data_IF_214956063280
#
_entry.id   IF_214956063280
#
_cell.length_a   1.000
_cell.length_b   1.000
_cell.length_c   1.000
_cell.angle_alpha   90.00
_cell.angle_beta   90.00
_cell.angle_gamma   90.00
#
_symmetry.space_group_name_H-M   'P 1'
#
loop_
_entity.id
_entity.type
_entity.pdbx_description
1 polymer ?
#
# COMPACT_ATOMS: atom_id res chain seq x y z
N UNK A 1 66.37 57.08 -20.96
CA UNK A 1 65.72 55.82 -21.44
C UNK A 1 65.47 54.72 -19.90
N UNK A 2 64.41 54.42 -20.17
CA UNK A 2 62.75 54.61 -20.41
C UNK A 2 61.55 54.38 -19.27
N UNK A 3 60.69 54.99 -19.36
CA UNK A 3 59.34 54.73 -18.41
C UNK A 3 58.52 53.61 -18.46
N UNK A 4 58.29 52.74 -17.84
CA UNK A 4 57.74 51.44 -18.31
C UNK A 4 56.02 52.05 -17.62
N UNK A 5 54.70 51.94 -18.70
CA UNK A 5 53.80 52.33 -18.31
C UNK A 5 53.03 51.09 -17.50
N UNK A 6 51.53 51.65 -16.42
CA UNK A 6 50.55 50.56 -15.78
C UNK A 6 50.25 49.46 -16.89
N UNK A 7 49.79 48.34 -16.05
CA UNK A 7 48.78 47.28 -16.68
C UNK A 7 47.71 47.22 -15.74
N UNK A 8 46.63 47.60 -15.23
CA UNK A 8 46.15 47.68 -14.80
C UNK A 8 44.93 46.19 -14.96
N UNK A 9 44.17 45.99 -13.64
CA UNK A 9 43.11 44.73 -14.33
C UNK A 9 43.42 43.25 -14.14
N UNK A 10 42.52 42.58 -12.90
CA UNK A 10 41.35 42.03 -13.20
C UNK A 10 41.09 41.30 -11.48
N UNK A 11 39.79 41.58 -11.07
CA UNK A 11 38.58 40.76 -10.40
C UNK A 11 39.23 39.53 -9.85
N UNK A 12 39.33 39.28 -8.37
CA UNK A 12 38.88 38.32 -7.61
C UNK A 12 37.98 38.62 -6.57
N UNK A 13 36.47 38.56 -6.83
CA UNK A 13 35.19 39.01 -5.99
C UNK A 13 34.85 37.54 -5.25
N UNK A 14 35.76 37.33 -4.10
CA UNK A 14 36.04 36.21 -3.37
C UNK A 14 34.95 36.28 -2.14
N UNK A 15 34.65 35.10 -2.00
CA UNK A 15 33.83 34.37 -0.52
C UNK A 15 32.99 35.56 -0.12
N UNK A 16 31.41 35.52 -0.53
CA UNK A 16 31.00 35.32 0.64
C UNK A 16 29.54 34.78 0.48
N UNK A 17 29.11 33.24 -0.32
CA UNK A 17 28.34 32.75 -0.67
C UNK A 17 27.72 32.19 1.24
N UNK A 18 26.94 32.75 1.85
CA UNK A 18 25.84 32.97 2.85
C UNK A 18 25.04 31.64 2.21
N UNK A 19 25.38 30.03 2.34
CA UNK A 19 24.49 29.30 2.63
C UNK A 19 23.48 28.85 3.57
N UNK A 20 22.36 29.84 3.21
CA UNK A 20 21.28 29.39 4.68
C UNK A 20 20.69 28.49 4.05
N UNK A 21 21.37 26.94 4.99
CA UNK A 21 20.73 25.63 4.90
C UNK A 21 19.42 26.00 5.56
N UNK A 22 17.67 26.32 4.71
CA UNK A 22 17.22 26.39 5.53
C UNK A 22 16.97 24.77 5.68
N UNK A 23 16.81 23.99 7.13
CA UNK A 23 16.49 23.17 7.54
C UNK A 23 14.95 23.20 7.66
N UNK A 24 14.28 22.47 6.50
CA UNK A 24 13.12 21.78 6.04
C UNK A 24 13.10 20.84 6.67
N UNK A 25 12.93 20.80 7.95
CA UNK A 25 11.93 19.62 8.64
C UNK A 25 11.09 19.62 7.97
N UNK A 26 11.05 17.86 6.99
CA UNK A 26 9.62 17.47 6.40
C UNK A 26 9.47 16.95 7.37
N UNK A 27 8.38 17.62 7.79
CA UNK A 27 7.23 16.82 8.90
C UNK A 27 6.57 16.02 8.04
N UNK A 28 6.93 14.33 8.12
CA UNK A 28 6.38 13.45 7.62
C UNK A 28 4.84 12.44 8.52
N UNK A 29 3.91 13.86 8.27
CA UNK A 29 2.31 13.04 8.92
C UNK A 29 2.32 11.98 7.54
N UNK A 30 2.81 10.59 7.98
CA UNK A 30 2.54 9.65 7.45
C UNK A 30 1.08 9.34 6.88
N UNK A 31 1.04 9.96 5.71
CA UNK A 31 -0.47 10.01 5.22
C UNK A 31 -0.88 8.21 4.93
N UNK A 32 -1.98 7.78 5.72
CA UNK A 32 -2.48 6.42 6.12
C UNK A 32 -2.75 6.41 4.77
N UNK A 33 -2.66 4.64 4.14
CA UNK A 33 -3.44 4.21 2.79
C UNK A 33 -4.76 3.95 2.73
N UNK A 34 -5.04 4.56 1.95
CA UNK A 34 -6.90 4.38 2.20
C UNK A 34 -7.53 2.99 0.88
N UNK A 35 -8.46 2.90 0.75
CA UNK A 35 -8.94 1.84 0.30
C UNK A 35 -8.86 1.50 -1.55
N UNK A 36 -8.16 2.81 -2.18
CA UNK A 36 -8.29 3.16 -3.27
C UNK A 36 -6.62 2.76 -3.22
N UNK A 37 -5.78 2.99 -2.83
CA UNK A 37 -4.31 2.77 -2.89
C UNK A 37 -4.29 1.11 -2.20
N UNK A 38 -4.91 0.59 -1.52
CA UNK A 38 -4.75 -0.59 -0.55
C UNK A 38 -4.96 -1.54 -2.06
N UNK A 39 -6.23 -1.26 -2.85
CA UNK A 39 -6.62 -1.78 -3.82
C UNK A 39 -5.66 -1.70 -5.17
N UNK A 40 -5.23 -0.93 -5.08
CA UNK A 40 -4.40 -0.52 -6.39
C UNK A 40 -3.06 -1.36 -5.89
N UNK A 41 -2.43 -1.83 -5.04
CA UNK A 41 -1.55 -2.59 -4.39
C UNK A 41 -2.14 -4.28 -4.52
N UNK A 42 -2.70 -4.58 -4.07
CA UNK A 42 -3.83 -5.97 -4.35
C UNK A 42 -3.64 -6.03 -5.76
N UNK A 43 -3.91 -5.42 -6.76
CA UNK A 43 -4.17 -5.34 -7.95
C UNK A 43 -2.40 -5.54 -9.11
N UNK A 44 -2.01 -4.55 -8.72
CA UNK A 44 -0.82 -4.58 -9.33
C UNK A 44 0.52 -6.27 -8.50
N UNK A 45 0.15 -6.25 -7.54
CA UNK A 45 1.32 -7.45 -6.62
C UNK A 45 0.63 -8.59 -6.37
N UNK A 46 -0.72 -8.33 -5.82
CA UNK A 46 -1.11 -9.61 -5.80
C UNK A 46 -2.33 -10.53 -6.57
N UNK A 47 -2.45 -10.09 -8.31
CA UNK A 47 -3.66 -10.27 -8.72
C UNK A 47 -3.15 -9.62 -10.25
N UNK A 48 -1.54 -9.49 -10.10
CA UNK A 48 -1.11 -8.72 -12.19
C UNK A 48 -1.37 -10.02 -13.11
N UNK A 49 -0.93 -11.13 -12.67
CA UNK A 49 -0.99 -11.85 -13.32
C UNK A 49 -2.42 -12.59 -13.87
N UNK A 50 -3.61 -12.14 -12.86
CA UNK A 50 -4.82 -12.33 -13.71
C UNK A 50 -5.86 -11.53 -12.57
N UNK A 51 -6.58 -10.92 -13.52
CA UNK A 51 -7.87 -10.69 -12.63
C UNK A 51 -9.06 -11.76 -13.07
N UNK A 52 -9.06 -12.16 -14.40
CA UNK A 52 -10.18 -12.85 -14.93
C UNK A 52 -10.91 -14.21 -14.20
N UNK A 53 -12.12 -13.99 -13.95
CA UNK A 53 -12.89 -15.00 -13.25
C UNK A 53 -12.37 -14.99 -11.77
N UNK A 54 -12.58 -14.06 -11.32
CA UNK A 54 -12.43 -13.39 -9.98
C UNK A 54 -13.49 -12.38 -9.63
N UNK A 55 -13.99 -12.49 -8.34
CA UNK A 55 -14.85 -11.55 -7.28
C UNK A 55 -14.10 -10.74 -6.28
N UNK A 56 -13.39 -9.29 -6.41
CA UNK A 56 -13.08 -8.89 -4.84
C UNK A 56 -13.73 -7.94 -4.14
N UNK A 57 -13.93 -8.42 -2.94
CA UNK A 57 -14.29 -7.63 -1.61
C UNK A 57 -13.08 -6.92 -0.82
N UNK A 58 -13.51 -5.74 -0.49
CA UNK A 58 -12.66 -5.23 1.19
C UNK A 58 -13.53 -4.61 1.97
N UNK A 59 -12.90 -5.56 3.48
CA UNK A 59 -13.43 -4.61 4.32
C UNK A 59 -14.49 -2.80 4.52
N UNK A 60 -15.13 -3.00 5.20
CA UNK A 60 -15.98 -1.56 5.24
C UNK A 60 -14.94 -0.81 5.92
N UNK A 61 -14.08 -1.12 6.77
CA UNK A 61 -13.05 -0.36 7.94
C UNK A 61 -11.94 -1.07 7.90
N UNK A 62 -10.53 -0.55 7.88
CA UNK A 62 -9.66 -1.53 8.92
C UNK A 62 -9.70 -1.95 9.57
N UNK A 63 -8.93 -3.25 9.63
CA UNK A 63 -9.22 -4.12 10.72
C UNK A 63 -7.61 -3.78 11.87
N UNK A 64 -8.16 -4.57 12.98
CA UNK A 64 -6.77 -4.35 13.92
C UNK A 64 -5.79 -5.43 14.03
N UNK A 65 -4.61 -5.25 14.15
CA UNK A 65 -3.33 -6.55 14.56
C UNK A 65 -4.22 -7.13 15.52
N UNK A 66 -4.17 -8.42 15.25
CA UNK A 66 -4.99 -9.66 16.20
C UNK A 66 -6.27 -9.75 15.95
N UNK A 67 -6.98 -9.03 15.30
CA UNK A 67 -8.22 -9.14 15.26
C UNK A 67 -8.95 -10.31 14.60
N UNK A 68 -9.72 -10.98 14.92
CA UNK A 68 -10.09 -12.29 14.47
C UNK A 68 -11.00 -11.86 13.40
N UNK A 69 -10.53 -12.94 11.91
CA UNK A 69 -11.62 -12.99 10.77
C UNK A 69 -12.18 -14.35 9.86
N UNK A 70 -13.11 -14.80 10.87
CA UNK A 70 -14.37 -15.70 11.16
C UNK A 70 -14.78 -16.39 9.68
N UNK A 71 -14.24 -17.64 9.51
CA UNK A 71 -14.86 -18.23 8.87
C UNK A 71 -15.11 -20.10 8.89
N UNK A 72 -16.54 -20.21 8.71
CA UNK A 72 -17.21 -21.79 8.82
C UNK A 72 -15.87 -22.57 9.23
N UNK A 73 -14.85 -22.57 8.52
CA UNK A 73 -13.40 -24.00 8.94
C UNK A 73 -12.33 -23.19 9.35
N UNK A 74 -12.35 -22.21 9.91
CA UNK A 74 -11.17 -21.43 10.31
C UNK A 74 -11.10 -20.06 10.77
N UNK A 75 -10.29 -19.65 11.88
CA UNK A 75 -10.00 -18.11 12.21
C UNK A 75 -8.87 -17.81 12.36
N UNK A 76 -8.88 -16.82 10.77
CA UNK A 76 -8.00 -16.16 10.83
C UNK A 76 -7.68 -14.85 11.35
N UNK A 77 -6.57 -14.17 11.76
CA UNK A 77 -5.94 -13.55 12.36
C UNK A 77 -5.37 -12.28 11.32
N UNK A 78 -5.75 -10.88 11.82
CA UNK A 78 -4.90 -9.86 11.14
C UNK A 78 -3.39 -10.25 11.96
N UNK A 79 -2.33 -10.21 10.92
CA UNK A 79 -0.98 -10.41 11.71
C UNK A 79 -0.78 -9.37 12.59
N UNK A 80 0.29 -9.89 13.44
CA UNK A 80 0.23 -8.71 14.61
C UNK A 80 1.44 -7.54 13.96
N UNK A 81 2.44 -8.03 13.35
CA UNK A 81 3.08 -6.88 12.79
C UNK A 81 2.38 -6.13 11.75
N UNK A 82 1.28 -6.05 11.23
CA UNK A 82 0.12 -5.02 10.59
C UNK A 82 -0.68 -4.51 11.69
N UNK A 83 -0.31 -3.16 12.19
CA UNK A 83 -0.91 -2.36 13.48
C UNK A 83 -2.17 -2.68 12.90
N UNK A 84 -2.68 -1.86 11.52
CA UNK A 84 -4.35 -1.89 11.19
C UNK A 84 -4.18 -1.86 9.56
N UNK A 85 -4.91 -2.99 9.23
CA UNK A 85 -4.72 -3.47 7.88
C UNK A 85 -6.26 -3.48 7.40
N UNK A 86 -6.24 -3.07 5.86
CA UNK A 86 -7.60 -3.39 4.95
C UNK A 86 -7.58 -5.19 4.69
N UNK A 87 -9.09 -5.58 4.68
CA UNK A 87 -9.20 -7.38 4.70
C UNK A 87 -9.59 -7.03 3.28
N UNK A 88 -8.77 -7.91 1.98
CA UNK A 88 -9.69 -7.77 1.15
C UNK A 88 -10.01 -9.62 1.10
N UNK A 89 -11.07 -9.94 0.44
CA UNK A 89 -11.37 -11.32 0.18
C UNK A 89 -11.55 -11.42 -1.20
N UNK A 90 -10.93 -12.35 -2.19
CA UNK A 90 -10.75 -13.04 -3.37
C UNK A 90 -11.18 -14.20 -3.47
N UNK A 91 -12.29 -13.92 -4.45
CA UNK A 91 -13.04 -15.54 -4.83
C UNK A 91 -12.25 -15.70 -6.26
N UNK A 92 -11.39 -17.03 -6.07
CA UNK A 92 -11.02 -16.91 -7.20
C UNK A 92 -11.30 -18.39 -8.46
N UNK A 93 -12.36 -18.60 -7.70
CA UNK A 93 -13.26 -19.74 -8.45
C UNK A 93 -15.39 -18.96 -8.55
N UNK A 94 -15.10 -18.29 -9.05
CA UNK A 94 -17.17 -17.45 -8.37
C UNK A 94 -17.79 -18.81 -9.49
N UNK A 95 -18.92 -18.88 -8.68
CA UNK A 95 -20.05 -20.05 -9.29
C UNK A 95 -19.42 -21.77 -8.44
N UNK A 96 -18.50 -21.54 -8.10
CA UNK A 96 -17.62 -22.90 -7.67
C UNK A 96 -19.21 -23.10 -6.48
N UNK A 97 -19.71 -23.98 -5.79
CA UNK A 97 -19.94 -24.21 -4.94
C UNK A 97 -19.19 -24.31 -3.47
N UNK A 98 -19.54 -25.37 -2.67
CA UNK A 98 -19.34 -25.26 -0.89
C UNK A 98 -18.14 -24.93 -1.24
N UNK A 99 -16.79 -25.65 -1.20
CA UNK A 99 -15.08 -25.17 -1.10
C UNK A 99 -14.33 -25.06 -2.36
N UNK A 100 -13.90 -24.02 -2.47
CA UNK A 100 -13.40 -23.62 -3.88
C UNK A 100 -11.82 -22.59 -2.97
N UNK A 101 -10.85 -22.42 -4.54
CA UNK A 101 -9.78 -21.37 -4.11
C UNK A 101 -10.40 -20.09 -3.82
N UNK A 102 -9.70 -19.83 -2.43
CA UNK A 102 -9.74 -18.27 -2.44
C UNK A 102 -8.93 -17.75 -1.60
N UNK A 103 -8.73 -16.62 -1.37
CA UNK A 103 -7.94 -15.85 -0.53
C UNK A 103 -8.42 -14.37 0.00
N UNK A 104 -7.57 -14.61 1.21
CA UNK A 104 -7.54 -13.27 2.51
C UNK A 104 -6.58 -12.71 1.80
N UNK A 105 -6.51 -11.31 1.80
CA UNK A 105 -5.18 -10.19 1.71
C UNK A 105 -5.45 -9.02 3.12
N UNK A 106 -4.50 -8.94 3.83
CA UNK A 106 -4.37 -7.96 4.34
C UNK A 106 -3.21 -6.91 3.75
N UNK A 107 -3.80 -5.79 3.54
CA UNK A 107 -2.83 -4.67 3.08
C UNK A 107 -2.93 -3.62 4.58
N UNK A 108 -1.33 -3.27 5.30
CA UNK A 108 -1.06 -2.85 6.17
C UNK A 108 -1.28 -1.22 5.74
N UNK A 109 -2.07 -0.26 6.78
CA UNK A 109 -2.43 1.04 6.09
C UNK A 109 -1.62 2.50 6.44
N UNK A 110 -0.52 1.56 7.25
CA UNK A 110 0.85 2.58 7.36
C UNK A 110 1.52 2.39 6.08
N UNK A 111 1.95 1.19 5.89
CA UNK A 111 3.63 1.05 4.66
C UNK A 111 2.78 0.44 3.70
N UNK A 112 1.46 -0.18 3.49
CA UNK A 112 1.14 -0.83 2.23
C UNK A 112 1.69 -2.42 2.11
N UNK A 113 2.49 -2.68 3.30
CA UNK A 113 3.36 -4.50 3.07
C UNK A 113 1.90 -4.97 3.51
N UNK A 114 1.67 -6.23 2.62
CA UNK A 114 0.80 -7.33 2.79
C UNK A 114 0.86 -8.27 3.12
N UNK A 115 -0.16 -9.42 3.52
CA UNK A 115 0.14 -10.76 3.64
C UNK A 115 -0.88 -11.50 2.84
N UNK A 116 -0.90 -12.49 2.46
CA UNK A 116 -2.16 -13.56 1.51
C UNK A 116 -1.53 -14.26 2.32
N UNK A 117 -3.05 -15.29 2.17
CA UNK A 117 -3.38 -16.47 2.67
C UNK A 117 -4.18 -16.65 2.11
N UNK A 118 -3.83 -17.90 1.76
CA UNK A 118 -5.08 -18.96 0.82
C UNK A 118 -5.78 -19.78 1.59
N UNK A 119 -6.80 -19.83 1.49
CA UNK A 119 -8.27 -20.06 1.63
C UNK A 119 -8.83 -20.99 0.90
N UNK A 120 -10.27 -21.58 1.53
CA UNK A 120 -10.87 -22.67 0.71
C UNK A 120 -12.81 -22.05 1.24
N UNK A 121 -12.84 -20.94 1.78
CA UNK A 121 -13.92 -20.60 2.23
C UNK A 121 -13.93 -18.90 2.69
N UNK A 122 -15.23 -18.26 2.25
CA UNK A 122 -15.74 -16.75 2.79
C UNK A 122 -15.30 -16.41 4.24
N UNK A 123 -15.34 -15.52 4.84
CA UNK A 123 -15.54 -15.00 5.92
C UNK A 123 -16.50 -15.27 6.47
N UNK A 124 -17.48 -15.24 7.62
CA UNK A 124 -18.70 -15.37 7.75
C UNK A 124 -19.49 -13.81 7.90
N UNK A 125 -18.47 -12.42 8.00
CA UNK A 125 -19.29 -11.52 7.98
C UNK A 125 -18.89 -10.70 6.78
N UNK A 126 -19.49 -11.28 5.73
CA UNK A 126 -19.41 -10.78 3.92
C UNK A 126 -20.12 -9.45 4.04
N UNK A 127 -20.83 -9.24 5.27
CA UNK A 127 -21.82 -8.10 5.30
C UNK A 127 -21.19 -6.76 5.72
N UNK A 128 -19.83 -7.16 5.68
CA UNK A 128 -18.95 -6.00 6.77
C UNK A 128 -18.06 -5.62 5.52
N UNK A 129 -18.05 -6.19 3.96
CA UNK A 129 -17.43 -6.61 2.84
C UNK A 129 -18.03 -5.58 1.82
N UNK A 130 -17.47 -4.76 1.21
CA UNK A 130 -17.97 -4.61 -0.14
C UNK A 130 -17.28 -4.88 -1.32
N UNK A 131 -17.98 -5.83 -2.60
CA UNK A 131 -17.44 -5.88 -3.61
C UNK A 131 -17.12 -4.73 -4.47
N UNK A 132 -15.79 -4.84 -4.66
CA UNK A 132 -15.12 -3.85 -5.41
C UNK A 132 -14.54 -4.29 -6.94
N UNK A 133 -14.70 -5.33 -7.31
CA UNK A 133 -14.42 -5.79 -8.15
C UNK A 133 -15.28 -7.65 -8.49
N UNK A 134 -15.34 -7.34 -10.46
CA UNK A 134 -15.81 -8.66 -10.95
C UNK A 134 -15.74 -8.85 -11.99
N UNK A 135 -15.21 -10.31 -12.43
CA UNK A 135 -15.32 -10.30 -13.80
C UNK A 135 -15.55 -12.14 -13.43
N UNK A 136 -16.62 -12.81 -14.34
CA UNK A 136 -16.87 -13.57 -13.66
C UNK A 136 -17.10 -14.32 -15.53
N UNK A 137 -16.54 -14.12 -16.59
CA UNK A 137 -16.93 -14.32 -17.86
C UNK A 137 -15.75 -15.30 -18.32
#
# INVERSE_FOLDING_TARGET
MKRIKMIKARFFLSCLTLVLFLVMGCASGGKTIDKNQSWEIVKKEVLAESLQNKIVYISTEPLKAGQAVKSWKHIYKVPNNLQEAWLFFVDDQPGANWEHACRYIFVDTATGKYKVIKASTPPDSMENMKKIFSDTR
#
